data_IF_274423306894
#
_entry.id   IF_274423306894
#
_cell.length_a   1.000
_cell.length_b   1.000
_cell.length_c   1.000
_cell.angle_alpha   90.00
_cell.angle_beta   90.00
_cell.angle_gamma   90.00
#
_symmetry.space_group_name_H-M   'P 1'
#
loop_
_entity.id
_entity.type
_entity.pdbx_description
1 polymer ?
#
# COMPACT_ATOMS: atom_id res chain seq x y z
N UNK A 1 -5.52 6.06 -28.01
CA UNK A 1 -5.98 4.81 -27.62
C UNK A 1 -6.53 4.40 -26.68
N UNK A 2 -7.62 3.31 -27.00
CA UNK A 2 -9.10 2.86 -26.06
C UNK A 2 -9.06 3.25 -25.17
N UNK A 3 -9.92 3.80 -23.80
CA UNK A 3 -9.69 4.43 -22.69
C UNK A 3 -10.09 2.57 -22.19
N UNK A 4 -8.85 2.48 -21.51
CA UNK A 4 -8.85 1.11 -20.82
C UNK A 4 -9.35 1.59 -19.25
N UNK A 5 -10.47 0.78 -19.24
CA UNK A 5 -11.28 1.17 -18.13
C UNK A 5 -10.24 0.48 -16.67
N UNK A 6 -9.27 1.58 -15.87
CA UNK A 6 -8.82 1.16 -14.93
C UNK A 6 -9.97 0.32 -14.15
N UNK A 7 -9.40 -0.88 -13.66
CA UNK A 7 -10.02 -2.01 -12.83
C UNK A 7 -9.48 -1.92 -11.53
N UNK A 8 -8.34 -1.56 -11.18
CA UNK A 8 -7.67 -1.76 -9.67
C UNK A 8 -6.99 0.09 -9.80
N UNK A 9 -7.81 0.55 -8.60
CA UNK A 9 -7.63 1.66 -8.15
C UNK A 9 -6.54 1.53 -7.01
N UNK A 10 -5.15 1.83 -7.23
CA UNK A 10 -4.64 2.01 -6.00
C UNK A 10 -4.67 3.18 -5.63
N UNK A 11 -4.85 3.75 -4.60
CA UNK A 11 -5.18 4.82 -3.45
C UNK A 11 -3.53 5.49 -3.32
N UNK A 12 -3.22 6.49 -4.26
CA UNK A 12 -1.73 7.22 -3.75
C UNK A 12 -2.05 8.67 -2.79
N UNK A 13 -2.09 8.20 -1.51
CA UNK A 13 -2.52 9.68 -0.69
C UNK A 13 -0.87 10.71 -0.84
N UNK A 14 -1.69 11.92 -0.98
CA UNK A 14 -0.80 13.33 -1.68
C UNK A 14 -0.58 12.90 -2.78
N UNK A 15 -0.80 12.47 -3.54
CA UNK A 15 -0.34 12.96 -4.81
C UNK A 15 -1.00 13.78 -5.33
N UNK A 16 0.61 14.94 -5.40
CA UNK A 16 0.41 16.37 -5.59
C UNK A 16 0.13 17.07 -4.50
N UNK A 17 -0.44 16.59 -3.19
CA UNK A 17 -0.96 17.62 -2.05
C UNK A 17 0.05 17.45 -1.10
N UNK A 18 0.09 18.08 -0.36
CA UNK A 18 1.56 18.04 0.96
C UNK A 18 1.14 17.00 1.44
N UNK A 19 1.82 16.44 2.53
CA UNK A 19 1.62 15.47 3.70
C UNK A 19 1.22 15.91 4.49
N UNK A 20 0.21 15.93 5.33
CA UNK A 20 -0.99 16.20 6.70
C UNK A 20 -0.56 14.92 7.59
N UNK A 21 0.39 14.59 7.95
CA UNK A 21 0.82 13.61 8.96
C UNK A 21 0.81 12.15 8.20
N UNK A 22 0.10 12.04 7.06
CA UNK A 22 -0.09 10.24 6.74
C UNK A 22 0.90 9.64 6.35
N UNK A 23 1.78 9.95 6.35
CA UNK A 23 3.34 9.27 6.00
C UNK A 23 4.11 9.01 7.76
N UNK A 24 3.67 9.57 8.86
CA UNK A 24 3.62 9.87 10.35
C UNK A 24 3.44 8.52 11.15
N UNK A 25 2.80 7.60 10.30
CA UNK A 25 2.25 6.65 11.45
C UNK A 25 2.47 5.23 10.72
N UNK A 26 2.14 3.72 11.43
CA UNK A 26 2.27 2.82 10.67
C UNK A 26 0.65 2.63 10.68
N UNK A 27 0.16 1.60 9.59
CA UNK A 27 -0.98 1.18 9.35
C UNK A 27 -0.67 0.39 8.34
N UNK A 28 -2.18 -0.75 8.55
CA UNK A 28 -2.54 -1.70 7.32
C UNK A 28 -2.34 -0.86 5.79
N UNK A 29 -2.45 -1.84 5.19
CA UNK A 29 -2.29 -1.22 3.41
C UNK A 29 -2.33 -2.01 2.29
N UNK A 30 -3.22 -2.08 1.69
CA UNK A 30 -3.26 -2.74 0.15
C UNK A 30 -1.60 -2.86 -0.40
N UNK A 31 -1.38 -2.05 -0.49
CA UNK A 31 0.14 -2.49 -0.93
C UNK A 31 1.39 -1.06 -0.56
N UNK A 32 2.84 -1.32 -0.75
CA UNK A 32 3.56 -0.71 -0.30
C UNK A 32 4.37 -0.49 -1.40
N UNK A 33 4.80 0.96 -2.03
CA UNK A 33 5.53 0.90 -3.42
C UNK A 33 6.98 0.02 -3.21
N UNK A 34 7.52 -0.31 -4.16
CA UNK A 34 8.62 -1.33 -4.31
C UNK A 34 10.12 -0.74 -3.85
N UNK A 35 10.30 0.23 -3.54
CA UNK A 35 11.24 0.47 -3.18
C UNK A 35 12.52 -0.06 -1.89
N UNK A 36 11.08 -0.74 -1.04
CA UNK A 36 11.61 -1.33 -0.20
C UNK A 36 10.42 -2.51 0.89
N UNK A 37 10.83 -3.45 0.86
CA UNK A 37 9.81 -4.77 1.03
C UNK A 37 10.51 -5.34 2.40
N UNK A 38 10.10 -5.67 3.13
CA UNK A 38 10.40 -6.47 4.33
C UNK A 38 9.27 -7.82 4.02
N UNK A 39 10.15 -9.03 3.95
CA UNK A 39 8.74 -9.76 3.26
C UNK A 39 9.27 -10.99 4.45
N UNK A 40 8.29 -11.35 5.60
CA UNK A 40 8.15 -12.34 6.37
C UNK A 40 8.75 -14.00 5.60
N UNK A 41 9.18 -14.77 5.78
CA UNK A 41 9.49 -16.63 5.38
C UNK A 41 8.43 -16.58 5.41
N UNK A 42 7.73 -16.69 6.06
CA UNK A 42 6.46 -17.74 5.86
C UNK A 42 5.24 -16.88 4.94
N UNK A 43 5.39 -15.70 4.64
CA UNK A 43 4.41 -14.93 3.97
C UNK A 43 5.04 -15.34 2.25
N UNK A 44 6.31 -15.27 2.16
CA UNK A 44 7.05 -15.97 1.23
C UNK A 44 6.22 -17.93 1.10
N UNK A 45 6.30 -18.55 1.57
CA UNK A 45 6.01 -19.74 1.57
C UNK A 45 4.49 -19.76 1.78
N UNK A 46 4.15 -19.02 2.06
CA UNK A 46 2.54 -19.22 1.94
C UNK A 46 1.85 -18.29 0.49
N UNK A 47 2.44 -17.81 0.05
CA UNK A 47 2.00 -16.78 -1.18
C UNK A 47 3.10 -16.58 -2.13
N UNK A 48 4.07 -17.07 -2.38
CA UNK A 48 5.46 -17.23 -3.02
C UNK A 48 6.27 -15.86 -3.15
N UNK A 49 7.03 -15.80 -3.97
CA UNK A 49 8.07 -14.68 -4.47
C UNK A 49 7.26 -13.50 -5.46
N UNK A 50 8.00 -12.87 -5.55
CA UNK A 50 7.44 -11.90 -7.11
C UNK A 50 7.98 -13.45 -8.35
N UNK A 51 6.58 -12.03 -9.40
CA UNK A 51 6.18 -12.59 -10.65
C UNK A 51 6.94 -12.16 -11.46
N UNK A 52 8.48 -12.91 -12.16
CA UNK A 52 9.36 -12.94 -13.33
C UNK A 52 8.76 -12.54 -14.59
N UNK A 53 7.02 -12.42 -14.65
CA UNK A 53 6.64 -11.99 -15.82
C UNK A 53 6.62 -10.35 -15.76
N UNK A 54 6.69 -9.42 -14.64
CA UNK A 54 6.78 -8.38 -14.79
C UNK A 54 8.13 -7.40 -14.97
N UNK A 55 9.21 -8.36 -15.15
CA UNK A 55 10.44 -8.15 -15.00
C UNK A 55 11.12 -6.95 -16.25
N UNK A 56 11.56 -6.09 -16.36
CA UNK A 56 12.54 -5.76 -15.46
C UNK A 56 11.73 -4.83 -14.34
N UNK A 57 10.69 -4.17 -14.32
CA UNK A 57 10.31 -3.57 -13.38
C UNK A 57 8.55 -2.95 -13.56
N UNK A 58 8.10 -2.53 -12.99
CA UNK A 58 6.70 -1.92 -12.45
C UNK A 58 5.74 -3.20 -12.29
N UNK A 59 4.42 -2.82 -11.14
CA UNK A 59 3.08 -3.87 -10.44
C UNK A 59 4.15 -4.94 -9.71
N UNK A 60 5.35 -5.42 -10.03
CA UNK A 60 5.78 -6.91 -9.22
C UNK A 60 5.49 -6.77 -8.07
N UNK A 61 5.55 -5.61 -7.04
CA UNK A 61 5.23 -5.10 -5.72
C UNK A 61 3.70 -5.59 -5.62
N UNK A 62 2.90 -4.54 -6.26
CA UNK A 62 1.67 -4.25 -6.03
C UNK A 62 0.98 -6.01 -6.67
N UNK A 63 1.35 -6.77 -7.42
CA UNK A 63 1.03 -7.85 -7.74
C UNK A 63 1.24 -8.64 -6.38
N UNK A 64 2.65 -9.02 -5.98
CA UNK A 64 2.88 -9.82 -4.71
C UNK A 64 2.03 -9.08 -3.41
N UNK A 65 1.75 -7.51 -3.56
CA UNK A 65 0.78 -7.13 -2.05
C UNK A 65 -0.48 -7.64 -2.38
N UNK A 66 -1.40 -7.41 -3.43
CA UNK A 66 -2.47 -7.89 -3.61
C UNK A 66 -2.67 -9.71 -3.32
N UNK A 67 -2.23 -10.13 -3.80
CA UNK A 67 -2.19 -11.98 -3.54
C UNK A 67 -1.60 -12.55 -2.37
N UNK A 68 -0.94 -11.31 -1.25
CA UNK A 68 -0.42 -11.57 0.13
C UNK A 68 -2.22 -10.97 1.02
N UNK A 69 -2.62 -9.95 0.38
CA UNK A 69 -3.80 -9.41 0.86
C UNK A 69 -5.11 -10.12 1.06
N UNK A 70 -4.98 -11.10 -0.57
CA UNK A 70 -6.35 -12.06 -0.85
C UNK A 70 -5.79 -13.51 0.02
N UNK A 71 -4.40 -13.85 0.39
CA UNK A 71 -4.40 -14.65 1.46
C UNK A 71 -4.34 -14.63 2.70
N UNK A 72 -5.15 -12.91 3.06
CA UNK A 72 -4.93 -12.41 4.56
C UNK A 72 -3.80 -12.37 5.37
N UNK A 73 -2.70 -12.44 4.71
CA UNK A 73 -1.93 -11.26 5.25
C UNK A 73 -1.81 -10.02 4.50
N UNK A 74 -2.20 -8.90 4.71
CA UNK A 74 -2.03 -7.38 4.20
C UNK A 74 -0.25 -7.08 4.37
N UNK A 75 0.03 -5.94 3.71
CA UNK A 75 0.99 -5.02 3.75
C UNK A 75 0.79 -4.08 5.25
N UNK A 76 2.09 -3.83 5.51
CA UNK A 76 1.92 -2.72 6.64
C UNK A 76 2.91 -1.44 6.29
N UNK A 77 1.94 -0.51 5.86
CA UNK A 77 3.34 0.51 6.13
C UNK A 77 3.96 1.15 7.44
N UNK A 78 4.97 1.41 7.13
CA UNK A 78 5.98 1.56 8.44
C UNK A 78 6.32 3.51 8.18
N UNK A 79 5.16 4.40 9.08
CA UNK A 79 5.78 5.48 8.55
C UNK A 79 6.96 6.12 9.99
N UNK A 80 7.25 4.97 10.31
CA UNK A 80 8.57 5.34 11.51
C UNK A 80 10.15 5.15 10.67
N UNK A 81 9.75 4.31 9.21
CA UNK A 81 11.22 3.97 8.82
C UNK A 81 11.36 4.68 7.12
N UNK A 82 12.33 4.67 7.24
CA UNK A 82 12.61 5.72 5.89
C UNK A 82 13.79 5.69 5.01
N UNK A 83 13.96 5.46 4.06
CA UNK A 83 14.63 4.56 2.95
C UNK A 83 14.49 5.34 1.83
N UNK A 84 15.45 6.38 1.42
CA UNK A 84 16.01 6.91 -0.01
C UNK A 84 16.10 6.33 -1.07
N UNK A 85 14.90 6.89 -2.14
CA UNK A 85 14.93 6.21 -3.62
C UNK A 85 15.40 6.71 -4.25
N UNK A 86 16.28 6.49 -5.58
CA UNK A 86 16.31 6.88 -6.51
C UNK A 86 15.41 6.56 -7.50
N UNK A 87 14.09 6.88 -7.68
CA UNK A 87 13.30 6.67 -8.48
C UNK A 87 13.85 6.67 -10.05
N UNK A 88 14.02 5.17 -10.92
CA UNK A 88 14.72 5.44 -12.17
C UNK A 88 13.69 4.75 -12.75
N UNK A 89 12.18 4.45 -12.67
CA UNK A 89 11.33 3.85 -13.70
C UNK A 89 9.87 4.45 -13.16
N UNK A 90 9.37 4.62 -13.72
CA UNK A 90 7.69 5.27 -14.01
C UNK A 90 7.22 5.01 -15.62
N UNK A 91 5.82 5.64 -15.65
CA UNK A 91 5.42 5.78 -16.91
C UNK A 91 5.65 7.50 -17.44
N UNK A 92 6.30 8.07 -16.37
CA UNK A 92 6.88 9.54 -16.32
C UNK A 92 7.66 9.88 -16.56
N UNK A 93 8.67 8.93 -16.28
CA UNK A 93 10.27 8.24 -16.61
C UNK A 93 10.59 7.64 -17.72
N UNK A 94 9.84 7.16 -18.23
CA UNK A 94 9.56 6.19 -19.66
C UNK A 94 10.61 7.02 -21.12
N UNK A 95 11.54 6.61 -21.02
CA UNK A 95 12.36 7.25 -22.43
C UNK A 95 12.12 7.32 -23.72
N UNK A 96 11.29 6.09 -23.88
CA UNK A 96 11.23 5.05 -25.03
C UNK A 96 9.82 4.56 -25.36
N UNK A 97 9.31 4.03 -26.69
CA UNK A 97 7.88 3.32 -26.36
C UNK A 97 8.08 2.28 -26.06
N UNK A 98 8.96 1.56 -26.01
CA UNK A 98 9.49 0.08 -25.56
C UNK A 98 9.02 0.01 -23.88
N UNK A 99 9.52 1.14 -23.48
CA UNK A 99 9.36 1.41 -22.04
C UNK A 99 7.92 1.91 -22.14
N UNK A 100 7.44 2.36 -22.54
CA UNK A 100 5.58 2.91 -22.30
C UNK A 100 5.20 1.20 -22.47
N UNK A 101 5.16 0.69 -23.46
CA UNK A 101 4.62 -0.35 -24.05
C UNK A 101 4.75 -1.88 -23.18
N UNK A 102 6.20 -1.62 -22.14
CA UNK A 102 6.49 -2.63 -21.45
C UNK A 102 5.38 -2.00 -20.34
N UNK A 103 5.37 -0.99 -19.15
CA UNK A 103 4.66 -0.60 -18.53
C UNK A 103 3.29 -0.69 -18.71
N UNK A 104 2.63 -0.61 -19.81
CA UNK A 104 1.61 -0.33 -20.04
C UNK A 104 0.72 -2.43 -20.27
N UNK A 105 1.64 -2.95 -20.88
CA UNK A 105 1.75 -4.49 -20.97
C UNK A 105 1.98 -4.93 -19.32
N UNK A 106 2.62 -4.15 -18.34
CA UNK A 106 2.27 -4.88 -17.06
C UNK A 106 1.43 -4.48 -16.36
N UNK A 107 0.63 -3.34 -16.52
CA UNK A 107 -0.26 -2.93 -16.21
C UNK A 107 -1.72 -3.98 -16.32
N UNK A 108 -1.43 -4.27 -17.79
CA UNK A 108 -2.80 -5.24 -18.54
C UNK A 108 -2.60 -6.41 -17.64
N UNK A 109 -1.88 -7.33 -17.56
CA UNK A 109 -1.63 -8.63 -17.15
C UNK A 109 -1.47 -8.43 -15.55
N UNK A 110 -1.43 -7.26 -14.88
CA UNK A 110 -1.90 -7.15 -13.74
C UNK A 110 -3.54 -7.02 -13.21
N UNK A 111 -4.14 -6.56 -13.95
CA UNK A 111 -5.82 -5.66 -14.34
C UNK A 111 -6.22 -7.21 -14.41
N UNK A 112 -6.01 -8.24 -15.37
CA UNK A 112 -6.16 -9.37 -15.46
C UNK A 112 -5.94 -10.70 -14.22
N UNK A 113 -5.23 -10.43 -13.93
CA UNK A 113 -4.54 -11.40 -12.82
C UNK A 113 -5.53 -11.13 -11.34
N UNK A 114 -6.58 -10.47 -11.25
CA UNK A 114 -7.81 -9.69 -10.08
C UNK A 114 -9.23 -9.93 -11.25
N UNK A 115 -9.80 -10.70 -10.65
CA UNK A 115 -11.13 -11.13 -10.63
C UNK A 115 -11.90 -10.13 -10.06
N UNK A 116 -13.03 -9.45 -10.52
CA UNK A 116 -14.16 -8.32 -10.00
C UNK A 116 -14.12 -8.49 -9.09
N UNK A 117 -14.60 -9.97 -8.21
CA UNK A 117 -15.04 -9.91 -7.14
C UNK A 117 -13.87 -9.67 -6.35
N UNK A 118 -12.44 -10.12 -6.72
CA UNK A 118 -10.96 -10.14 -5.36
C UNK A 118 -10.92 -8.31 -5.91
N UNK A 119 -11.14 -7.60 -6.63
CA UNK A 119 -10.82 -6.20 -6.59
C UNK A 119 -11.98 -5.49 -5.61
N UNK A 120 -12.68 -5.79 -5.25
CA UNK A 120 -14.35 -5.47 -4.49
C UNK A 120 -13.93 -5.75 -3.40
N UNK A 121 -13.45 -6.97 -2.88
CA UNK A 121 -13.45 -7.50 -1.83
C UNK A 121 -12.00 -7.10 -1.63
N UNK A 122 -10.96 -6.64 -2.14
CA UNK A 122 -9.60 -5.70 -1.46
C UNK A 122 -9.59 -4.61 -1.36
N UNK A 123 -10.55 -3.82 -2.41
CA UNK A 123 -11.55 -2.29 -1.91
C UNK A 123 -12.04 -1.93 -0.34
N UNK A 124 -12.99 -2.82 -0.70
CA UNK A 124 -14.10 -3.27 0.94
C UNK A 124 -12.97 -3.43 1.86
N UNK A 125 -12.24 -4.56 2.05
CA UNK A 125 -10.94 -5.18 2.82
C UNK A 125 -10.18 -4.18 3.18
N UNK A 126 -9.38 -3.58 2.60
CA UNK A 126 -8.35 -2.51 2.97
C UNK A 126 -9.18 -0.78 3.60
N UNK A 127 -10.34 -0.84 3.16
CA UNK A 127 -10.86 0.19 4.04
C UNK A 127 -11.58 -0.06 5.22
N UNK A 128 -12.20 -1.21 5.43
CA UNK A 128 -12.49 -1.60 6.70
C UNK A 128 -11.14 -1.59 7.42
N UNK A 129 -10.07 -2.71 7.45
CA UNK A 129 -8.89 -2.81 8.20
C UNK A 129 -8.14 -1.40 8.00
N UNK A 130 -8.07 -0.21 7.02
CA UNK A 130 -7.49 1.32 7.92
C UNK A 130 -9.12 1.78 8.78
N UNK A 131 -9.82 1.37 8.27
CA UNK A 131 -10.92 2.17 9.60
C UNK A 131 -10.89 1.94 10.96
N UNK A 132 -10.85 0.17 11.23
CA UNK A 132 -10.59 -0.43 12.36
C UNK A 132 -9.37 0.39 13.04
N UNK A 133 -7.99 0.08 12.48
CA UNK A 133 -6.96 0.64 12.51
C UNK A 133 -7.02 2.03 13.78
N UNK A 134 -7.54 2.94 12.36
CA UNK A 134 -8.09 4.48 12.94
C UNK A 134 -8.92 4.55 14.67
N UNK A 135 -9.69 3.50 14.27
CA UNK A 135 -10.66 3.27 15.84
C UNK A 135 -9.98 3.52 17.01
N UNK A 136 -9.03 2.46 17.17
CA UNK A 136 -8.21 1.43 17.45
C UNK A 136 -7.00 2.85 18.41
N UNK A 137 -6.71 3.97 17.50
CA UNK A 137 -5.50 4.75 17.43
C UNK A 137 -6.15 5.72 18.01
N UNK A 138 -7.52 6.28 17.57
CA UNK A 138 -8.08 6.90 18.16
C UNK A 138 -8.75 6.97 19.59
N UNK A 139 -9.00 5.64 19.82
CA UNK A 139 -9.32 4.96 21.19
C UNK A 139 -8.08 4.91 22.44
N UNK A 140 -6.79 4.91 21.74
CA UNK A 140 -5.77 5.01 22.44
C UNK A 140 -4.93 6.35 23.15
N UNK A 141 -5.52 7.65 21.89
CA UNK A 141 -5.02 9.01 22.25
C UNK A 141 -5.98 9.15 23.31
N UNK A 142 -7.50 8.84 22.99
CA UNK A 142 -8.36 9.49 24.15
C UNK A 142 -7.86 9.08 25.71
N UNK A 143 -7.41 7.90 25.66
CA UNK A 143 -7.10 7.23 26.72
C UNK A 143 -6.39 7.80 27.49
N UNK A 144 -4.80 8.02 26.69
CA UNK A 144 -3.33 9.03 27.04
C UNK A 144 -3.93 10.43 27.80
N UNK A 145 -5.07 11.19 26.98
CA UNK A 145 -5.39 12.42 26.80
C UNK A 145 -5.91 12.75 28.61
N UNK A 146 -7.31 11.57 28.74
CA UNK A 146 -7.69 11.22 30.33
C UNK A 146 -7.76 10.81 30.95
N UNK A 147 -6.57 10.31 30.74
CA UNK A 147 -5.52 10.17 32.15
C UNK A 147 -4.44 11.31 32.28
N UNK A 148 -4.36 12.79 31.17
CA UNK A 148 -3.29 13.73 31.20
C UNK A 148 -4.16 14.42 32.94
N UNK A 149 -5.64 14.47 32.64
CA UNK A 149 -6.85 15.84 33.12
C UNK A 149 -6.95 15.17 34.25
N UNK A 150 -6.33 14.29 34.55
CA UNK A 150 -6.70 13.59 36.09
C UNK A 150 -5.35 14.09 37.19
N UNK A 151 -4.43 14.35 37.07
CA UNK A 151 -3.14 14.48 37.36
C UNK A 151 -2.49 15.82 37.81
N UNK A 152 -3.79 16.87 37.58
CA UNK A 152 -3.58 18.40 38.20
C UNK A 152 -4.55 18.80 39.38
N UNK A 153 -4.45 17.82 40.01
CA UNK A 153 -5.73 18.65 41.88
C UNK A 153 -4.95 17.54 42.39
N UNK A 154 -3.69 18.20 43.43
CA UNK A 154 -3.24 18.25 44.65
C UNK A 154 -2.12 19.05 44.64
N UNK A 155 -1.89 20.31 45.34
CA UNK A 155 -0.79 21.14 46.01
C UNK A 155 -1.34 22.28 46.68
N UNK A 156 -1.30 22.11 47.78
CA UNK A 156 -1.75 22.94 48.78
C UNK A 156 -1.61 24.39 48.58
#
# INVERSE_FOLDING_TARGET
>A
MPETNERLFVCEPCRGAPDLGLYAYTRPCLSVSGCCHLLPRASLDAVGGFDIRFNPTQFDDLDRDIRASLAGRPAVYDGTVRVAHKQGSSLAMAQNMAQVAHIMGNKIKLEHKVSDADAERLWRGNLESLREDLRGKYAEVRRIDGGREGGERNED
#
